data_IF_359632068592
#
_entry.id   IF_359632068592
#
_cell.length_a   1.000
_cell.length_b   1.000
_cell.length_c   1.000
_cell.angle_alpha   90.00
_cell.angle_beta   90.00
_cell.angle_gamma   90.00
#
_symmetry.space_group_name_H-M   'P 1'
#
loop_
_entity.id
_entity.type
_entity.pdbx_description
1 polymer ?
#
# COMPACT_ATOMS: atom_id res chain seq x y z
N UNK A 1 -28.73 32.55 11.86
CA UNK A 1 -27.49 32.49 12.35
C UNK A 1 -26.92 31.50 13.45
N UNK A 2 -26.77 30.39 12.72
CA UNK A 2 -25.53 30.55 11.67
C UNK A 2 -23.96 29.90 12.42
N UNK A 3 -23.93 29.11 13.06
CA UNK A 3 -22.40 28.74 13.50
C UNK A 3 -21.80 27.28 13.08
N UNK A 4 -20.97 26.89 11.69
CA UNK A 4 -20.68 26.01 10.81
C UNK A 4 -19.40 25.88 11.95
N UNK A 5 -18.86 25.31 12.42
CA UNK A 5 -17.77 25.42 13.33
C UNK A 5 -16.96 24.25 12.47
N UNK A 6 -15.37 24.64 11.40
CA UNK A 6 -14.86 24.02 11.03
C UNK A 6 -14.81 22.51 11.73
N UNK A 7 -14.85 21.44 11.13
CA UNK A 7 -14.14 20.45 11.42
C UNK A 7 -12.97 20.49 10.65
N UNK A 8 -11.74 20.64 11.10
CA UNK A 8 -10.21 20.77 10.79
C UNK A 8 -10.00 19.29 10.28
N UNK A 9 -10.60 18.75 8.68
CA UNK A 9 -10.63 17.65 8.09
C UNK A 9 -8.68 17.19 7.86
N UNK A 10 -8.46 16.55 9.16
CA UNK A 10 -7.07 15.59 8.53
C UNK A 10 -7.29 15.07 7.07
N UNK A 11 -6.47 15.24 6.12
CA UNK A 11 -6.65 14.52 4.86
C UNK A 11 -6.78 13.05 5.40
N UNK A 12 -7.67 12.44 4.88
CA UNK A 12 -7.78 10.78 4.86
C UNK A 12 -6.66 9.85 5.03
N UNK A 13 -6.40 9.23 5.85
CA UNK A 13 -4.81 8.53 5.99
C UNK A 13 -4.70 7.90 4.54
N UNK A 14 -3.36 8.43 3.77
CA UNK A 14 -2.90 7.47 2.90
C UNK A 14 -1.62 6.78 3.24
N UNK A 15 -1.85 5.10 3.30
CA UNK A 15 -0.78 4.57 3.84
C UNK A 15 0.68 4.49 2.63
N UNK A 16 0.15 5.13 1.46
CA UNK A 16 1.14 5.37 0.20
C UNK A 16 2.06 6.52 0.71
N UNK A 17 1.72 7.14 1.69
CA UNK A 17 2.51 8.55 2.23
C UNK A 17 3.46 8.07 3.02
N UNK A 18 2.75 6.90 4.12
CA UNK A 18 3.43 6.53 5.03
C UNK A 18 4.81 5.87 4.99
N UNK A 19 5.85 6.46 5.34
CA UNK A 19 6.96 5.78 5.30
C UNK A 19 7.40 4.49 6.08
N UNK A 20 7.12 3.97 6.79
CA UNK A 20 7.02 2.99 7.95
C UNK A 20 5.96 2.17 7.16
N UNK A 21 5.06 2.48 6.14
CA UNK A 21 4.80 0.81 4.92
C UNK A 21 5.77 0.77 4.05
N UNK A 22 6.81 1.02 4.41
CA UNK A 22 7.76 0.36 3.35
C UNK A 22 9.07 0.46 3.52
N UNK A 23 9.62 -0.74 3.30
CA UNK A 23 11.57 -0.57 3.88
C UNK A 23 12.09 1.23 3.68
N UNK A 24 13.03 1.16 4.94
CA UNK A 24 13.21 2.80 4.77
C UNK A 24 14.75 2.54 3.93
N UNK A 25 15.08 1.82 3.52
CA UNK A 25 16.25 0.86 2.67
C UNK A 25 16.28 0.77 1.20
N UNK A 26 15.01 -0.03 0.85
CA UNK A 26 14.52 0.27 -0.24
C UNK A 26 14.37 0.71 -1.19
N UNK A 27 15.10 0.95 -2.48
CA UNK A 27 15.03 1.75 -3.89
C UNK A 27 14.22 0.66 -4.98
N UNK A 28 13.55 0.28 -4.47
CA UNK A 28 12.50 -0.94 -5.49
C UNK A 28 11.86 0.09 -5.88
N UNK A 29 11.95 -0.01 -7.69
CA UNK A 29 10.21 1.20 -8.04
C UNK A 29 9.11 0.32 -7.57
N UNK A 30 8.89 -0.45 -7.52
CA UNK A 30 7.65 -1.66 -6.79
C UNK A 30 6.93 -1.19 -6.01
N UNK A 31 7.88 -0.25 -4.72
CA UNK A 31 6.90 0.62 -3.71
C UNK A 31 6.38 1.84 -3.73
N UNK A 32 6.01 2.08 -5.80
CA UNK A 32 5.60 3.19 -6.10
C UNK A 32 3.86 2.62 -5.95
N UNK A 33 3.95 1.36 -5.86
CA UNK A 33 2.17 0.97 -6.54
C UNK A 33 2.05 -0.16 -5.37
N UNK A 34 2.81 -0.46 -3.83
CA UNK A 34 2.50 -1.21 -2.97
C UNK A 34 3.16 -0.90 -1.45
N UNK A 35 2.66 -0.99 -0.91
CA UNK A 35 2.61 -0.65 0.84
C UNK A 35 2.64 -1.73 1.72
N UNK A 36 3.38 -1.89 2.85
CA UNK A 36 2.91 -2.95 3.97
C UNK A 36 1.54 -2.89 4.60
N UNK A 37 0.93 -3.90 4.73
CA UNK A 37 -0.66 -4.07 5.19
C UNK A 37 -0.58 -3.82 6.65
N UNK A 38 0.66 -4.25 7.39
CA UNK A 38 0.71 -3.93 8.88
C UNK A 38 2.15 -4.00 9.20
N UNK A 39 3.14 -3.64 9.47
CA UNK A 39 3.94 -3.46 10.42
C UNK A 39 3.69 -4.66 11.55
N UNK A 40 4.64 -5.65 11.82
CA UNK A 40 5.99 -6.03 11.11
C UNK A 40 5.88 -6.92 11.09
N UNK A 41 4.77 -6.96 9.56
CA UNK A 41 4.83 -8.25 9.02
C UNK A 41 4.82 -8.04 7.14
N UNK A 42 6.16 -7.81 7.36
CA UNK A 42 6.63 -6.67 6.24
C UNK A 42 6.68 -8.06 4.55
N UNK A 43 6.09 -9.35 4.97
CA UNK A 43 5.51 -10.10 3.91
C UNK A 43 4.15 -9.97 2.97
N UNK A 44 3.18 -8.68 3.41
CA UNK A 44 2.22 -8.57 3.53
C UNK A 44 2.06 -7.18 2.66
N UNK A 45 2.11 -7.33 1.06
CA UNK A 45 2.47 -5.48 0.71
C UNK A 45 1.27 -5.56 -0.09
N UNK A 46 -0.15 -4.92 0.55
CA UNK A 46 -1.26 -4.06 -0.28
C UNK A 46 -0.75 -3.39 -1.90
N UNK A 47 -1.36 -3.93 -2.76
CA UNK A 47 -1.23 -3.17 -3.86
C UNK A 47 -2.40 -2.41 -4.02
N UNK A 48 -1.47 -0.94 -4.13
CA UNK A 48 -2.28 0.52 -4.10
C UNK A 48 -3.23 0.96 -5.76
N UNK A 49 -2.80 0.21 -6.61
CA UNK A 49 -3.61 0.07 -7.59
C UNK A 49 -4.94 -1.00 -8.09
N UNK A 50 -5.07 -1.68 -7.21
CA UNK A 50 -6.14 -2.89 -6.99
C UNK A 50 -6.85 -3.54 -6.03
N UNK A 51 -6.04 -2.65 -4.94
CA UNK A 51 -6.52 -3.44 -3.12
C UNK A 51 -5.88 -4.38 -2.99
N UNK A 52 -5.46 -5.60 -3.91
CA UNK A 52 -4.81 -7.25 -3.51
C UNK A 52 -3.82 -7.10 -2.47
N UNK A 53 -4.30 -7.80 -1.64
CA UNK A 53 -3.21 -8.20 -0.46
C UNK A 53 -1.97 -9.38 -1.68
N UNK A 54 -0.59 -8.87 -1.90
CA UNK A 54 0.14 -9.68 -1.92
C UNK A 54 1.28 -10.65 -0.88
N UNK A 55 1.18 -11.46 -0.70
CA UNK A 55 2.27 -12.26 0.37
C UNK A 55 3.59 -13.13 0.00
N UNK A 56 4.93 -12.65 0.13
CA UNK A 56 5.90 -12.82 -0.17
C UNK A 56 6.86 -11.41 -0.71
N UNK A 57 6.55 -10.29 -0.30
CA UNK A 57 6.81 -9.17 0.01
C UNK A 57 7.15 -8.55 -1.20
N UNK A 58 8.32 -7.64 -1.74
CA UNK A 58 8.08 -6.62 -2.63
C UNK A 58 8.14 -7.49 -4.31
N UNK A 59 8.87 -8.40 -4.24
CA UNK A 59 8.93 -9.70 -5.39
C UNK A 59 7.63 -9.58 -5.45
N UNK A 60 6.64 -10.79 -5.32
CA UNK A 60 5.66 -11.29 -5.43
C UNK A 60 4.60 -10.50 -6.12
N UNK A 61 4.71 -9.09 -5.44
CA UNK A 61 3.73 -7.83 -5.45
C UNK A 61 4.19 -7.13 -6.77
N UNK A 62 5.89 -6.97 -7.50
CA UNK A 62 6.10 -7.03 -8.69
C UNK A 62 5.99 -7.93 -9.78
N UNK A 63 5.59 -9.02 -9.12
CA UNK A 63 5.09 -10.00 -10.21
C UNK A 63 3.87 -9.59 -10.90
N UNK A 64 2.96 -9.89 -9.36
CA UNK A 64 1.36 -9.21 -9.59
C UNK A 64 0.88 -8.15 -10.51
N UNK A 65 2.44 -6.89 -10.25
CA UNK A 65 1.98 -5.86 -11.54
C UNK A 65 2.48 -5.76 -12.94
N UNK A 66 3.39 -6.91 -13.17
CA UNK A 66 3.89 -7.17 -14.55
C UNK A 66 2.50 -8.73 -15.03
N UNK A 67 1.37 -8.37 -14.32
CA UNK A 67 1.07 -9.23 -14.95
C UNK A 67 1.44 -11.15 -14.53
N UNK A 68 2.24 -11.40 -14.31
CA UNK A 68 3.00 -12.61 -14.31
C UNK A 68 1.96 -13.40 -13.06
N UNK A 69 1.73 -12.52 -11.88
CA UNK A 69 0.85 -13.07 -10.74
C UNK A 69 -0.64 -13.61 -11.21
N UNK A 70 -1.09 -14.95 -12.01
CA UNK A 70 -2.34 -15.05 -12.52
C UNK A 70 -3.32 -14.91 -11.20
N UNK A 71 -4.43 -14.54 -12.36
CA UNK A 71 -6.12 -14.31 -11.56
C UNK A 71 -6.64 -15.64 -10.90
N UNK A 72 -5.26 -15.98 -9.88
CA UNK A 72 -6.28 -16.80 -8.90
C UNK A 72 -7.01 -16.17 -8.02
N UNK A 73 -8.21 -16.32 -8.68
CA UNK A 73 -9.65 -15.92 -8.36
C UNK A 73 -9.67 -17.98 -7.69
N UNK A 74 -9.75 -17.62 -6.38
CA UNK A 74 -10.28 -18.62 -5.48
C UNK A 74 -11.42 -18.12 -4.74
#
# INVERSE_FOLDING_TARGET
DGNAAADGGEPPYDPMKDPTRKPQRSNDPGWNYGYWSEPPNQDLVVCALCGKITSGGIKRHKEHLAGVGGDAIG
#
